data_IF_231190293753
#
_entry.id   IF_231190293753
#
_cell.length_a   1.000
_cell.length_b   1.000
_cell.length_c   1.000
_cell.angle_alpha   90.00
_cell.angle_beta   90.00
_cell.angle_gamma   90.00
#
_symmetry.space_group_name_H-M   'P 1'
#
loop_
_entity.id
_entity.type
_entity.pdbx_description
1 polymer ?
#
# COMPACT_ATOMS: atom_id res chain seq x y z
N UNK A 1 -12.61 35.89 12.53
CA UNK A 1 -11.54 35.73 11.50
C UNK A 1 -11.47 34.28 11.14
N UNK A 2 -10.48 33.80 12.25
CA UNK A 2 -9.84 32.80 12.40
C UNK A 2 -10.38 31.83 12.84
N UNK A 3 -11.31 31.49 13.35
CA UNK A 3 -12.61 30.69 13.09
C UNK A 3 -12.76 30.05 11.85
N UNK A 4 -13.03 30.82 11.11
CA UNK A 4 -13.16 30.73 9.31
C UNK A 4 -12.03 30.02 8.26
N UNK A 5 -11.04 30.65 9.00
CA UNK A 5 -9.38 30.29 8.40
C UNK A 5 -9.38 28.88 8.57
N UNK A 6 -9.40 28.55 10.06
CA UNK A 6 -9.07 27.12 10.46
C UNK A 6 -10.12 26.47 9.96
N UNK A 7 -11.50 26.75 10.20
CA UNK A 7 -12.46 25.50 9.27
C UNK A 7 -12.12 25.31 7.89
N UNK A 8 -11.79 26.11 6.84
CA UNK A 8 -11.15 26.19 5.45
C UNK A 8 -10.31 25.10 5.36
N UNK A 9 -9.21 25.15 6.39
CA UNK A 9 -8.09 24.58 6.25
C UNK A 9 -7.94 23.25 6.66
N UNK A 10 -9.03 22.66 7.70
CA UNK A 10 -9.20 21.99 7.77
C UNK A 10 -10.54 21.10 7.05
N UNK A 11 -11.30 21.42 6.18
CA UNK A 11 -11.58 20.86 5.00
C UNK A 11 -10.98 20.80 3.81
N UNK A 12 -9.95 21.55 3.71
CA UNK A 12 -9.05 20.87 2.59
C UNK A 12 -8.07 19.85 2.90
N UNK A 13 -7.97 19.76 4.12
CA UNK A 13 -6.84 18.78 4.88
C UNK A 13 -8.05 17.24 4.47
N UNK A 14 -9.36 17.52 4.76
CA UNK A 14 -9.96 16.21 4.68
C UNK A 14 -10.58 16.04 3.55
N UNK A 15 -10.18 16.77 2.30
CA UNK A 15 -10.74 16.37 1.31
C UNK A 15 -9.43 16.16 0.57
N UNK A 16 -8.30 16.76 0.80
CA UNK A 16 -6.75 15.59 0.24
C UNK A 16 -7.02 14.67 0.81
N UNK A 17 -7.19 14.26 1.73
CA UNK A 17 -7.33 12.48 2.78
C UNK A 17 -7.97 11.96 2.07
N UNK A 18 -9.45 12.38 1.56
CA UNK A 18 -10.59 11.25 0.43
C UNK A 18 -9.86 11.29 -0.91
N UNK A 19 -9.42 12.40 -1.66
CA UNK A 19 -8.18 12.01 -2.79
C UNK A 19 -7.69 11.02 -2.24
N UNK A 20 -6.79 10.72 -1.63
CA UNK A 20 -5.50 10.06 -1.29
C UNK A 20 -6.24 8.95 -1.02
N UNK A 21 -6.99 8.74 -0.22
CA UNK A 21 -7.81 6.85 -0.18
C UNK A 21 -8.65 6.40 -1.45
N UNK A 22 -8.81 7.33 -2.57
CA UNK A 22 -9.91 7.13 -3.61
C UNK A 22 -8.26 6.53 -4.08
N UNK A 23 -7.22 7.19 -4.56
CA UNK A 23 -6.39 6.94 -5.31
C UNK A 23 -5.56 5.49 -4.55
N UNK A 24 -5.86 5.01 -3.00
CA UNK A 24 -5.58 4.00 -2.27
C UNK A 24 -6.53 2.90 -3.69
N UNK A 25 -7.39 3.14 -2.75
CA UNK A 25 -8.72 2.10 -3.42
C UNK A 25 -8.11 2.00 -5.17
N UNK A 26 -7.90 2.54 -6.13
CA UNK A 26 -7.64 2.53 -7.21
C UNK A 26 -6.32 1.76 -7.62
N UNK A 27 -5.43 1.92 -6.60
CA UNK A 27 -4.35 1.06 -6.76
C UNK A 27 -4.08 -0.24 -6.41
N UNK A 28 -5.22 -0.61 -5.38
CA UNK A 28 -5.21 -2.01 -5.24
C UNK A 28 -6.67 -2.66 -5.32
N UNK A 29 -7.39 -2.38 -6.44
CA UNK A 29 -8.99 -3.07 -6.52
C UNK A 29 -8.30 -4.70 -6.62
N UNK A 30 -9.54 -5.25 -6.05
CA UNK A 30 -9.43 -6.63 -7.14
C UNK A 30 -9.70 -7.38 -8.03
N UNK A 31 -9.11 -7.06 -8.92
CA UNK A 31 -9.64 -7.56 -10.19
C UNK A 31 -8.15 -7.35 -11.00
N UNK A 32 -8.45 -7.33 -12.25
CA UNK A 32 -7.01 -7.56 -13.12
C UNK A 32 -6.67 -6.45 -13.96
N UNK A 33 -7.40 -5.32 -13.59
CA UNK A 33 -6.87 -3.72 -14.56
C UNK A 33 -5.11 -3.66 -13.95
N UNK A 34 -5.04 -2.96 -14.78
CA UNK A 34 -3.36 -2.28 -14.11
C UNK A 34 -3.10 -0.85 -13.43
N UNK A 35 -2.05 -1.33 -12.55
CA UNK A 35 -1.73 -0.38 -11.52
C UNK A 35 -1.05 0.80 -12.52
N UNK A 36 -1.00 1.82 -12.84
CA UNK A 36 -0.12 2.98 -13.46
C UNK A 36 0.96 3.03 -12.90
N UNK A 37 1.80 3.44 -13.48
CA UNK A 37 3.24 3.86 -12.92
C UNK A 37 2.53 5.63 -12.33
N UNK A 38 2.28 6.31 -13.10
CA UNK A 38 1.74 7.52 -12.56
C UNK A 38 1.10 7.64 -11.36
N UNK A 39 -0.37 6.69 -11.04
CA UNK A 39 -0.87 6.59 -10.08
C UNK A 39 -0.04 6.18 -8.45
N UNK A 40 1.07 5.10 -8.75
CA UNK A 40 1.69 4.80 -8.23
C UNK A 40 2.84 5.83 -7.24
N UNK A 41 3.20 6.66 -8.13
CA UNK A 41 4.19 7.83 -8.28
C UNK A 41 3.89 9.28 -7.67
N UNK A 42 2.18 9.23 -7.85
CA UNK A 42 1.47 9.98 -7.13
C UNK A 42 1.47 9.85 -5.53
N UNK A 43 0.77 8.50 -5.23
CA UNK A 43 0.92 7.88 -3.92
C UNK A 43 2.25 8.00 -2.88
N UNK A 44 3.50 7.86 -3.85
CA UNK A 44 4.64 8.14 -3.17
C UNK A 44 4.61 9.62 -2.86
N UNK A 45 4.55 10.50 -3.55
CA UNK A 45 5.19 11.46 -3.57
C UNK A 45 4.11 12.31 -1.81
N UNK A 46 3.08 11.64 -1.73
CA UNK A 46 2.17 12.11 -0.72
C UNK A 46 2.82 10.89 0.50
N UNK A 47 3.66 10.39 0.26
CA UNK A 47 4.48 9.66 1.99
C UNK A 47 5.12 10.51 2.62
N UNK A 48 5.55 11.87 2.14
CA UNK A 48 6.64 12.71 2.79
C UNK A 48 5.50 13.63 3.51
N UNK A 49 4.62 13.50 3.31
CA UNK A 49 3.82 14.26 4.88
C UNK A 49 3.36 12.82 5.78
N UNK A 50 3.17 13.25 7.03
CA UNK A 50 3.22 12.58 8.17
C UNK A 50 2.18 11.98 8.23
N UNK A 51 0.90 12.49 7.86
CA UNK A 51 -0.31 12.41 7.87
C UNK A 51 -1.00 10.98 6.96
N UNK A 52 -0.71 11.88 5.73
CA UNK A 52 -0.75 11.15 4.28
C UNK A 52 0.42 9.79 4.59
N UNK A 53 1.33 9.76 5.41
CA UNK A 53 2.29 8.61 5.22
C UNK A 53 1.67 7.45 6.07
N UNK A 54 0.96 7.50 7.18
CA UNK A 54 -0.07 7.05 8.34
C UNK A 54 -1.03 6.29 7.57
N UNK A 55 -2.01 6.69 6.47
CA UNK A 55 -3.08 6.80 5.89
C UNK A 55 -2.72 5.25 4.89
N UNK A 56 -1.11 5.76 4.26
CA UNK A 56 -0.66 5.01 3.07
C UNK A 56 -0.49 3.49 4.19
N UNK A 57 0.30 3.70 4.84
CA UNK A 57 1.22 2.45 5.86
C UNK A 57 -0.41 1.74 6.35
N UNK A 58 -1.27 2.49 6.88
CA UNK A 58 -3.08 1.92 7.15
C UNK A 58 -3.59 0.86 5.99
N UNK A 59 -3.54 1.62 5.51
CA UNK A 59 -4.13 0.94 4.18
C UNK A 59 -3.15 -0.42 3.41
N UNK A 60 -2.22 -0.01 3.33
CA UNK A 60 -0.86 -1.23 2.87
C UNK A 60 -1.25 -2.47 3.94
N UNK A 61 -0.95 -2.26 5.39
CA UNK A 61 -1.15 -3.18 6.12
C UNK A 61 -2.85 -3.56 6.10
N UNK A 62 -3.68 -3.54 6.52
CA UNK A 62 -4.85 -3.94 6.03
C UNK A 62 -5.01 -5.02 5.17
N UNK A 63 -4.93 -5.06 3.84
CA UNK A 63 -4.57 -5.97 2.79
C UNK A 63 -3.65 -6.63 2.80
N UNK A 64 -2.75 -6.66 3.45
CA UNK A 64 -2.07 -7.41 3.85
C UNK A 64 -2.81 -8.87 4.78
N UNK A 65 -3.81 -8.26 5.44
CA UNK A 65 -4.48 -9.53 6.25
C UNK A 65 -6.26 -10.29 5.54
N UNK A 66 -5.96 -10.01 4.45
CA UNK A 66 -6.66 -10.16 3.67
C UNK A 66 -7.00 -12.28 3.05
N UNK A 67 -8.00 -12.14 3.43
CA UNK A 67 -8.18 -13.41 2.75
C UNK A 67 -7.83 -14.35 1.50
N UNK A 68 -6.77 -15.20 1.55
CA UNK A 68 -6.36 -15.60 -0.14
C UNK A 68 -7.70 -15.27 -1.49
N UNK A 69 -8.07 -15.63 -1.37
CA UNK A 69 -9.40 -15.22 -2.06
C UNK A 69 -9.54 -14.01 -2.89
N UNK A 70 -8.97 -13.19 -2.13
CA UNK A 70 -8.40 -11.42 -2.57
C UNK A 70 -7.04 -11.34 -3.54
N UNK A 71 -6.41 -12.65 -3.54
CA UNK A 71 -5.09 -12.51 -4.30
C UNK A 71 -4.18 -11.44 -5.14
N UNK A 72 -5.71 -10.65 -5.88
CA UNK A 72 -5.57 -9.42 -6.66
C UNK A 72 -5.31 -8.36 -6.03
N UNK A 73 -6.39 -8.16 -5.16
CA UNK A 73 -5.68 -7.07 -4.25
C UNK A 73 -4.36 -7.14 -3.69
N UNK A 74 -4.40 -8.34 -3.28
CA UNK A 74 -3.35 -8.50 -2.29
C UNK A 74 -2.35 -8.41 -3.10
N UNK A 75 -1.88 -8.89 -3.94
CA UNK A 75 -0.73 -8.72 -5.52
C UNK A 75 -0.72 -7.44 -5.94
N UNK A 76 -1.33 -6.55 -6.12
CA UNK A 76 -1.58 -5.07 -6.17
C UNK A 76 -0.46 -4.49 -4.75
N UNK A 77 -1.26 -4.53 -3.87
CA UNK A 77 -1.03 -3.91 -2.64
C UNK A 77 0.27 -4.23 -1.96
N UNK A 78 0.92 -5.45 -2.39
CA UNK A 78 2.34 -5.59 -2.60
C UNK A 78 3.28 -5.02 -3.09
N UNK A 79 2.75 -4.50 -4.78
CA UNK A 79 3.30 -4.07 -5.88
C UNK A 79 3.40 -2.26 -5.18
N UNK A 80 2.72 -1.83 -4.71
CA UNK A 80 2.50 -0.47 -4.40
C UNK A 80 3.29 -0.51 -3.26
N UNK A 81 3.43 -1.57 -2.21
CA UNK A 81 4.46 -1.48 -1.39
C UNK A 81 5.93 -1.62 -1.68
N UNK A 82 6.19 -2.39 -2.01
CA UNK A 82 7.37 -2.37 -3.07
C UNK A 82 7.80 -0.75 -3.96
N UNK A 83 6.58 -0.46 -4.90
CA UNK A 83 6.98 0.70 -5.25
C UNK A 83 7.38 2.53 -4.17
N UNK A 84 6.48 1.86 -3.20
CA UNK A 84 7.37 3.31 -1.95
C UNK A 84 8.38 2.50 -1.09
N UNK A 85 8.45 1.66 -0.85
CA UNK A 85 9.85 1.30 -0.10
C UNK A 85 11.39 1.93 -0.94
N UNK A 86 10.93 1.41 -2.02
CA UNK A 86 11.87 2.24 -3.28
C UNK A 86 12.09 3.65 -3.71
N UNK A 87 10.86 4.25 -3.56
CA UNK A 87 10.70 5.94 -4.16
C UNK A 87 10.20 6.49 -2.65
N UNK A 88 9.31 6.24 -1.73
CA UNK A 88 8.48 6.59 -0.96
C UNK A 88 9.45 7.19 0.17
N UNK A 89 9.27 7.58 1.41
CA UNK A 89 9.68 8.72 1.98
C UNK A 89 10.24 7.04 3.00
N UNK A 90 11.60 7.88 3.49
CA UNK A 90 11.96 7.17 4.73
C UNK A 90 10.83 6.97 6.26
N UNK A 91 10.06 7.64 6.24
CA UNK A 91 8.95 7.31 7.63
C UNK A 91 8.25 5.91 6.72
N UNK A 92 8.11 6.41 5.59
CA UNK A 92 7.11 4.99 4.99
C UNK A 92 7.70 3.78 5.67
N UNK A 93 8.82 3.67 4.97
CA UNK A 93 10.05 3.08 5.34
C UNK A 93 9.98 1.88 6.81
N UNK A 94 10.34 3.09 7.43
CA UNK A 94 10.21 2.85 8.76
C UNK A 94 9.16 2.00 9.89
N UNK A 95 8.09 2.68 9.62
CA UNK A 95 6.42 2.30 9.60
C UNK A 95 6.15 1.16 9.12
N UNK A 96 6.73 0.51 7.72
CA UNK A 96 6.61 -0.63 7.08
C UNK A 96 7.23 -1.36 7.92
N UNK A 97 8.20 -1.28 8.58
CA UNK A 97 9.00 -2.34 9.66
C UNK A 97 8.14 -2.63 10.42
N UNK A 98 7.73 -2.32 10.72
CA UNK A 98 6.43 -2.76 11.87
C UNK A 98 5.58 -3.65 11.70
N UNK A 99 5.41 -3.68 10.45
CA UNK A 99 4.47 -4.35 9.82
C UNK A 99 4.66 -5.57 9.22
N UNK A 100 6.23 -6.00 9.53
CA UNK A 100 7.21 -7.45 8.69
C UNK A 100 6.21 -8.51 8.76
N UNK A 101 5.69 -8.80 10.31
CA UNK A 101 5.12 -10.05 10.27
C UNK A 101 4.16 -10.69 9.39
N UNK A 102 3.17 -9.62 8.77
CA UNK A 102 2.13 -9.74 8.09
C UNK A 102 2.73 -10.10 6.91
N UNK A 103 3.91 -9.55 6.22
CA UNK A 103 4.45 -10.01 5.15
C UNK A 103 5.31 -10.97 5.26
N UNK A 104 5.84 -11.45 6.69
CA UNK A 104 6.19 -13.46 6.78
C UNK A 104 4.66 -13.97 6.57
N UNK A 105 3.33 -13.88 6.98
CA UNK A 105 2.33 -14.25 6.77
C UNK A 105 1.74 -14.86 5.62
N UNK A 106 1.88 -14.22 4.72
CA UNK A 106 1.75 -13.99 3.43
C UNK A 106 2.49 -15.27 2.72
N UNK A 107 3.60 -15.45 3.36
CA UNK A 107 4.69 -16.88 2.82
C UNK A 107 4.08 -17.90 3.14
N UNK A 108 2.91 -18.13 3.93
CA UNK A 108 3.04 -19.23 4.32
C UNK A 108 2.11 -20.13 3.94
N UNK A 109 1.02 -19.25 3.05
CA UNK A 109 -0.29 -19.71 2.22
C UNK A 109 -0.40 -19.58 0.56
N UNK A 110 -1.08 -20.24 -0.25
CA UNK A 110 -1.49 -20.02 -1.67
C UNK A 110 -2.67 -19.80 -1.84
N UNK A 111 -3.18 -19.62 -2.77
CA UNK A 111 -4.76 -19.40 -3.32
C UNK A 111 -4.56 -20.25 -4.35
N UNK A 112 -5.83 -21.30 -4.57
CA UNK A 112 -5.92 -22.52 -5.97
C UNK A 112 -7.24 -21.76 -6.13
N UNK A 113 -7.45 -21.21 -7.18
CA UNK A 113 -8.68 -21.88 -8.29
C UNK A 113 -8.64 -22.69 -9.49
N UNK A 114 -9.79 -23.10 -9.61
CA UNK A 114 -10.01 -24.25 -10.42
C UNK A 114 -8.23 -25.02 -10.79
N UNK A 115 -8.07 -25.48 -9.78
CA UNK A 115 -7.08 -25.96 -9.86
C UNK A 115 -5.66 -25.58 -10.22
N UNK A 116 -5.67 -24.15 -10.10
CA UNK A 116 -4.26 -23.27 -10.91
C UNK A 116 -3.75 -22.50 -9.82
N UNK A 117 -2.62 -22.39 -9.33
CA UNK A 117 -2.05 -21.68 -8.23
C UNK A 117 -2.29 -20.45 -8.81
N UNK A 118 -2.80 -19.26 -7.71
CA UNK A 118 -2.79 -17.79 -8.41
C UNK A 118 -1.91 -16.75 -7.68
N UNK A 119 -0.98 -16.42 -8.28
CA UNK A 119 -0.30 -15.47 -8.15
C UNK A 119 0.74 -15.59 -6.91
N UNK A 120 1.27 -17.04 -6.46
CA UNK A 120 1.98 -17.40 -5.74
C UNK A 120 3.38 -16.95 -5.87
N UNK A 121 4.26 -17.05 -7.27
CA UNK A 121 5.62 -17.13 -7.21
C UNK A 121 5.36 -15.31 -7.51
N UNK A 122 4.47 -14.54 -7.79
CA UNK A 122 4.53 -13.11 -7.81
C UNK A 122 4.55 -12.35 -6.50
N UNK A 123 3.68 -13.19 -5.22
CA UNK A 123 3.76 -12.66 -4.40
C UNK A 123 4.94 -12.77 -3.58
N UNK A 124 5.57 -14.21 -3.84
CA UNK A 124 6.75 -14.23 -2.87
C UNK A 124 8.07 -13.74 -3.53
N UNK A 125 7.99 -13.14 -4.70
CA UNK A 125 9.06 -12.47 -5.63
C UNK A 125 9.00 -10.74 -4.62
N UNK A 126 7.72 -10.69 -4.78
CA UNK A 126 7.20 -9.11 -4.08
C UNK A 126 7.37 -9.03 -2.86
N UNK A 127 7.29 -9.78 -1.88
CA UNK A 127 7.69 -9.98 -0.56
C UNK A 127 9.31 -10.43 -0.15
N UNK A 128 10.07 -11.15 -0.95
CA UNK A 128 11.57 -10.71 -1.34
C UNK A 128 12.06 -9.50 -1.20
N UNK A 129 11.51 -8.39 -2.41
CA UNK A 129 11.82 -7.65 -2.86
C UNK A 129 11.61 -6.47 -1.93
N UNK A 130 10.62 -6.39 -1.05
CA UNK A 130 10.08 -5.82 -0.15
C UNK A 130 11.29 -5.68 1.64
N UNK A 131 11.19 -7.40 1.53
CA UNK A 131 12.38 -7.37 2.88
C UNK A 131 13.57 -6.77 2.69
N UNK A 132 13.83 -7.33 1.43
CA UNK A 132 15.39 -6.57 0.83
C UNK A 132 15.23 -5.24 1.20
N UNK A 133 14.72 -4.44 1.03
CA UNK A 133 14.74 -3.14 0.99
C UNK A 133 14.98 -2.66 2.37
N UNK A 134 13.75 -3.37 3.07
CA UNK A 134 13.30 -2.81 4.92
C UNK A 134 14.72 -3.06 5.60
N UNK A 135 15.33 -4.15 5.13
CA UNK A 135 16.70 -4.78 5.83
C UNK A 135 17.76 -4.00 5.29
N UNK A 136 17.88 -3.21 4.80
CA UNK A 136 18.74 -2.34 4.10
C UNK A 136 18.71 -0.87 3.69
N UNK A 137 17.49 -0.06 4.38
CA UNK A 137 17.63 0.88 3.83
C UNK A 137 17.60 1.51 5.71
#
# INVERSE_FOLDING_TARGET
>A
MDFLRKGITKMKETMSQVDLLAKLAEATTNDSSFQTISLLNEISSRSDNPEDCDLIVRHCAKILTLKPKMWKKIQKDLALIEHLVKTGSQDFIDKMKEERDKLKNLENFSYEEDGIDRGNSSKLILIFNINYFLKYS
#
